data_IF_418945549409
#
_entry.id   IF_418945549409
#
_cell.length_a   1.000
_cell.length_b   1.000
_cell.length_c   1.000
_cell.angle_alpha   90.00
_cell.angle_beta   90.00
_cell.angle_gamma   90.00
#
_symmetry.space_group_name_H-M   'P 1'
#
loop_
_entity.id
_entity.type
_entity.pdbx_description
1 polymer ?
#
# COMPACT_ATOMS: atom_id res chain seq x y z
N UNK A 1 -24.02 -8.70 20.47
CA UNK A 1 -22.83 -9.49 21.16
C UNK A 1 -21.84 -9.31 19.97
N UNK A 2 -22.55 -8.67 18.69
CA UNK A 2 -21.21 -8.08 17.98
C UNK A 2 -20.82 -6.80 17.65
N UNK A 3 -21.87 -5.77 18.37
CA UNK A 3 -21.30 -4.65 19.12
C UNK A 3 -20.39 -4.40 20.33
N UNK A 4 -20.44 -5.40 20.83
CA UNK A 4 -19.17 -5.04 22.03
C UNK A 4 -17.90 -5.48 21.39
N UNK A 5 -17.58 -6.65 21.13
CA UNK A 5 -16.44 -6.73 20.62
C UNK A 5 -15.79 -6.17 19.42
N UNK A 6 -16.41 -5.29 18.97
CA UNK A 6 -15.65 -4.49 17.93
C UNK A 6 -15.35 -3.29 19.09
N UNK A 7 -15.88 -2.80 20.07
CA UNK A 7 -15.45 -1.63 20.79
C UNK A 7 -13.76 -2.02 21.54
N UNK A 8 -13.93 -3.28 22.20
CA UNK A 8 -12.32 -3.74 22.64
C UNK A 8 -11.67 -3.64 21.57
N UNK A 9 -11.64 -3.93 20.18
CA UNK A 9 -9.88 -3.86 19.33
C UNK A 9 -10.23 -2.49 18.98
N UNK A 10 -10.59 -1.44 18.93
CA UNK A 10 -10.44 -0.54 19.01
C UNK A 10 -10.04 0.55 20.22
N UNK A 11 -9.66 0.21 21.16
CA UNK A 11 -9.67 0.76 22.15
C UNK A 11 -7.84 1.76 22.56
N UNK A 12 -7.26 1.34 21.47
CA UNK A 12 -6.52 2.31 21.65
C UNK A 12 -6.03 3.22 20.18
N UNK A 13 -7.07 2.84 19.54
CA UNK A 13 -7.34 4.27 17.97
C UNK A 13 -8.79 4.72 17.82
N UNK A 14 -8.48 5.97 17.38
CA UNK A 14 -9.80 6.73 17.24
C UNK A 14 -10.52 6.52 15.98
N UNK A 15 -9.65 5.59 15.36
CA UNK A 15 -10.09 4.80 13.36
C UNK A 15 -10.32 3.64 13.69
N UNK A 16 -11.52 3.32 13.01
CA UNK A 16 -11.89 1.45 12.64
C UNK A 16 -11.72 1.39 11.52
N UNK A 17 -10.89 0.44 11.52
CA UNK A 17 -10.55 -0.31 9.82
C UNK A 17 -12.06 -1.20 9.75
N UNK A 18 -12.36 -0.94 8.49
CA UNK A 18 -13.61 -1.98 7.93
C UNK A 18 -13.13 -3.85 7.88
N UNK A 19 -12.03 -4.03 7.44
CA UNK A 19 -11.59 -5.41 7.08
C UNK A 19 -9.91 -6.02 7.96
N UNK A 20 -8.79 -5.02 7.86
CA UNK A 20 -7.79 -5.42 8.54
C UNK A 20 -7.38 -4.37 10.10
N UNK A 21 -7.90 -4.30 11.36
CA UNK A 21 -7.64 -4.07 12.19
C UNK A 21 -6.05 -4.31 12.32
N UNK A 22 -5.67 -5.52 12.12
CA UNK A 22 -4.55 -6.35 12.46
C UNK A 22 -4.36 -7.01 11.31
N UNK A 23 -2.90 -7.68 11.36
CA UNK A 23 -2.39 -8.55 10.79
C UNK A 23 -2.57 -9.57 10.34
N UNK A 24 -2.87 -10.14 11.96
CA UNK A 24 -4.23 -11.93 11.88
C UNK A 24 -4.96 -11.70 10.80
N UNK A 25 -5.57 -10.99 11.04
CA UNK A 25 -7.40 -11.06 10.23
C UNK A 25 -6.85 -10.76 9.05
N UNK A 26 -5.67 -10.20 8.11
CA UNK A 26 -4.99 -10.20 6.86
C UNK A 26 -4.50 -11.80 6.59
N UNK A 27 -3.75 -12.70 7.03
CA UNK A 27 -3.89 -13.67 6.78
C UNK A 27 -5.03 -14.88 7.00
N UNK A 28 -6.49 -14.37 8.06
CA UNK A 28 -7.40 -15.05 8.02
C UNK A 28 -8.06 -15.20 6.78
N UNK A 29 -8.07 -14.02 6.11
CA UNK A 29 -8.51 -13.42 4.83
C UNK A 29 -8.99 -14.79 3.99
N UNK A 30 -10.35 -15.17 4.06
CA UNK A 30 -10.50 -16.13 2.37
C UNK A 30 -10.25 -15.43 1.16
N UNK A 31 -10.10 -14.38 0.88
CA UNK A 31 -9.22 -14.01 0.01
C UNK A 31 -7.85 -14.30 -0.43
N UNK A 32 -6.82 -14.10 0.76
CA UNK A 32 -5.56 -14.61 0.82
C UNK A 32 -5.83 -15.78 0.95
N UNK A 33 -6.42 -17.06 1.46
CA UNK A 33 -6.24 -18.07 1.49
C UNK A 33 -6.55 -18.95 0.12
N UNK A 34 -7.63 -18.66 -0.71
CA UNK A 34 -7.81 -18.48 -1.99
C UNK A 34 -6.76 -18.18 -3.04
N UNK A 35 -6.03 -17.47 -2.58
CA UNK A 35 -5.18 -16.98 -3.32
C UNK A 35 -3.80 -17.58 -3.26
N UNK A 36 -3.43 -18.17 -1.88
CA UNK A 36 -2.62 -19.54 -1.73
C UNK A 36 -2.83 -20.90 -2.57
N UNK A 37 -3.96 -21.13 -2.51
CA UNK A 37 -4.25 -22.08 -3.01
C UNK A 37 -3.99 -22.41 -4.47
N UNK A 38 -4.57 -20.91 -5.73
CA UNK A 38 -4.85 -20.82 -6.97
C UNK A 38 -3.14 -20.87 -7.80
N UNK A 39 -2.35 -19.74 -6.91
CA UNK A 39 -1.16 -19.34 -7.64
C UNK A 39 -0.12 -19.91 -7.25
N UNK A 40 1.06 -20.16 -8.07
CA UNK A 40 2.20 -21.29 -7.59
C UNK A 40 3.47 -20.77 -7.18
N UNK A 41 2.93 -19.46 -7.16
CA UNK A 41 4.36 -18.01 -6.52
C UNK A 41 3.42 -17.02 -5.78
N UNK A 42 4.24 -17.23 -4.45
CA UNK A 42 4.16 -15.89 -4.00
C UNK A 42 5.73 -15.40 -3.81
N UNK A 43 5.52 -13.70 -3.90
CA UNK A 43 6.79 -12.84 -4.18
C UNK A 43 6.21 -11.95 -2.43
N UNK A 44 6.90 -11.55 -1.40
CA UNK A 44 6.63 -11.01 -0.22
C UNK A 44 8.07 -9.66 -0.48
N UNK A 45 7.81 -8.64 -0.44
CA UNK A 45 8.14 -7.35 -0.46
C UNK A 45 7.70 -6.24 0.30
N UNK A 46 8.62 -5.16 1.30
CA UNK A 46 8.04 -4.24 1.95
C UNK A 46 8.94 -2.98 0.89
N UNK A 47 8.17 -1.95 1.11
CA UNK A 47 8.83 -0.72 0.93
C UNK A 47 10.00 -0.22 1.72
N UNK A 48 11.16 0.15 1.09
CA UNK A 48 12.13 0.93 2.06
C UNK A 48 12.19 1.93 3.18
N UNK A 49 12.05 2.03 4.74
CA UNK A 49 11.68 3.46 4.72
C UNK A 49 10.78 4.05 4.78
N UNK A 50 9.38 3.34 4.61
CA UNK A 50 8.06 3.79 3.54
C UNK A 50 7.68 5.20 3.87
N UNK A 51 7.58 5.14 6.04
CA UNK A 51 7.04 6.78 6.15
C UNK A 51 8.11 7.92 6.49
N UNK A 52 9.34 7.34 6.19
CA UNK A 52 10.58 8.35 6.38
C UNK A 52 11.19 8.84 4.65
N UNK A 53 10.47 7.75 4.14
CA UNK A 53 10.61 8.53 2.45
C UNK A 53 9.55 8.74 2.17
N UNK A 54 8.59 9.00 2.53
CA UNK A 54 7.28 10.05 2.05
C UNK A 54 7.66 10.85 1.65
N UNK A 55 7.56 11.88 0.78
CA UNK A 55 7.52 13.02 0.41
C UNK A 55 6.02 13.89 0.64
N UNK A 56 5.57 14.90 1.88
CA UNK A 56 4.66 14.57 2.10
C UNK A 56 3.42 15.62 0.46
N UNK A 57 4.41 16.53 0.32
CA UNK A 57 3.11 16.71 -1.02
C UNK A 57 2.63 15.78 -2.40
N UNK A 58 3.54 14.62 -1.88
CA UNK A 58 2.98 13.38 -3.00
C UNK A 58 1.28 12.95 -2.67
N UNK A 59 0.61 13.55 -1.20
CA UNK A 59 -0.68 13.36 -1.18
C UNK A 59 -1.58 14.49 -2.12
N UNK A 60 -0.75 15.44 -2.87
CA UNK A 60 -1.60 16.26 -3.42
C UNK A 60 -1.38 15.58 -4.76
N UNK A 61 -0.80 15.04 -5.38
CA UNK A 61 -0.63 14.25 -6.63
C UNK A 61 -1.29 13.12 -6.80
N UNK A 62 -1.57 12.32 -5.40
CA UNK A 62 -2.40 11.03 -5.45
C UNK A 62 -4.10 11.75 -5.63
N UNK A 63 -4.32 12.79 -5.10
CA UNK A 63 -5.86 13.27 -4.49
C UNK A 63 -6.19 13.64 -5.90
N UNK A 64 -5.43 14.57 -6.51
CA UNK A 64 -5.82 14.91 -8.24
C UNK A 64 -5.52 14.48 -9.47
N UNK A 65 -4.79 12.75 -8.91
CA UNK A 65 -4.74 12.24 -10.01
C UNK A 65 -3.53 12.61 -10.86
N UNK A 66 -2.37 13.36 -10.37
CA UNK A 66 -1.14 12.88 -10.75
C UNK A 66 -0.31 14.35 -10.48
N UNK A 67 0.94 14.34 -10.61
CA UNK A 67 1.77 15.03 -10.30
C UNK A 67 1.75 16.61 -11.13
N UNK A 68 1.50 16.40 -12.63
CA UNK A 68 0.75 17.40 -13.61
C UNK A 68 0.15 17.89 -13.37
N UNK A 69 -1.31 17.49 -12.69
CA UNK A 69 -2.78 17.76 -13.01
C UNK A 69 -2.45 18.84 -12.08
N UNK A 70 -1.37 18.95 -10.48
CA UNK A 70 -1.28 19.85 -9.68
C UNK A 70 -1.28 21.06 -10.13
N UNK A 71 0.01 21.07 -11.31
CA UNK A 71 0.49 21.96 -11.92
C UNK A 71 -0.54 23.20 -12.40
N UNK A 72 -1.66 22.14 -13.41
CA UNK A 72 -2.14 23.03 -14.20
C UNK A 72 -3.13 23.56 -13.77
N UNK A 73 -4.19 22.83 -12.02
CA UNK A 73 -5.32 23.30 -11.80
C UNK A 73 -5.54 24.93 -11.23
N UNK A 74 -5.61 25.97 -11.72
CA UNK A 74 -5.94 27.28 -10.99
C UNK A 74 -6.40 27.33 -9.88
N UNK A 75 -6.30 27.91 -9.05
CA UNK A 75 -6.77 27.93 -8.07
C UNK A 75 -6.56 26.84 -6.70
N UNK A 76 -5.65 25.83 -6.62
CA UNK A 76 -5.14 24.65 -5.92
C UNK A 76 -4.89 24.60 -5.08
N UNK A 77 -4.19 25.50 -4.44
CA UNK A 77 -3.62 25.93 -3.33
C UNK A 77 -4.55 26.49 -2.55
N UNK A 78 -4.39 25.87 -1.13
CA UNK A 78 -5.35 25.98 0.21
C UNK A 78 -6.57 25.57 0.69
N UNK A 79 -7.32 25.24 -0.50
CA UNK A 79 -8.82 24.50 -0.13
C UNK A 79 -9.10 23.41 -0.53
N UNK A 80 -7.64 22.34 -1.09
CA UNK A 80 -7.92 21.08 -1.57
C UNK A 80 -7.54 20.22 0.00
N UNK A 81 -8.29 19.22 -0.02
CA UNK A 81 -8.31 18.34 0.96
C UNK A 81 -6.47 17.64 1.20
N UNK A 82 -5.64 17.49 0.08
CA UNK A 82 -4.72 16.81 -0.26
C UNK A 82 -3.74 18.17 0.59
N UNK A 83 -3.80 19.63 0.10
CA UNK A 83 -2.72 20.63 0.58
C UNK A 83 -3.34 20.72 2.09
N UNK A 84 -4.27 21.08 2.48
CA UNK A 84 -5.04 20.66 4.15
C UNK A 84 -4.04 19.51 4.36
N UNK A 85 -4.22 18.25 4.27
CA UNK A 85 -3.82 17.19 4.64
C UNK A 85 -2.11 16.95 4.71
N UNK A 86 -1.24 17.48 3.46
CA UNK A 86 -0.05 17.79 3.42
C UNK A 86 0.35 19.04 4.88
N UNK A 87 -0.15 20.24 4.64
CA UNK A 87 0.45 21.14 5.52
C UNK A 87 0.17 20.31 7.15
N UNK A 88 -0.81 19.58 7.67
CA UNK A 88 -0.94 18.83 8.83
C UNK A 88 -0.03 18.16 8.74
N UNK A 89 0.41 17.43 8.16
CA UNK A 89 1.71 16.37 8.37
C UNK A 89 2.92 17.45 8.63
N UNK A 90 3.14 18.22 7.76
CA UNK A 90 4.10 18.79 7.48
C UNK A 90 4.26 19.89 9.47
N UNK A 91 2.87 20.20 9.67
CA UNK A 91 3.10 21.04 11.28
C UNK A 91 3.61 20.03 12.43
N UNK A 92 2.87 18.89 12.45
CA UNK A 92 3.62 17.84 13.29
C UNK A 92 4.70 17.16 13.15
N UNK A 93 5.57 17.66 11.97
CA UNK A 93 6.66 16.99 11.64
C UNK A 93 7.61 18.01 11.42
N UNK A 94 7.70 18.99 12.65
CA UNK A 94 8.45 20.30 12.49
C UNK A 94 8.65 20.95 11.47
N UNK A 95 7.98 21.16 10.24
CA UNK A 95 7.81 21.72 8.92
C UNK A 95 8.98 21.00 8.59
N UNK A 96 9.02 19.82 8.57
CA UNK A 96 9.81 18.54 7.56
C UNK A 96 8.98 18.38 6.20
N UNK A 97 9.37 18.21 4.88
CA UNK A 97 8.62 17.59 4.02
C UNK A 97 8.85 16.19 3.74
N UNK A 98 10.16 15.67 4.31
CA UNK A 98 10.58 14.61 4.01
C UNK A 98 10.37 13.74 4.84
N UNK A 99 9.70 12.38 4.98
CA UNK A 99 9.62 11.86 5.98
C UNK A 99 8.15 12.43 6.52
N UNK A 100 7.31 11.18 7.37
CA UNK A 100 5.86 11.68 8.23
C UNK A 100 6.01 11.04 9.53
N UNK A 101 5.68 11.66 10.57
CA UNK A 101 5.67 11.09 11.95
C UNK A 101 5.09 9.44 12.12
N UNK A 102 5.59 8.81 12.85
CA UNK A 102 5.62 7.27 13.11
C UNK A 102 5.03 7.18 14.22
N UNK A 103 3.52 6.28 14.22
CA UNK A 103 3.00 5.99 15.69
C UNK A 103 1.41 6.65 15.26
N UNK A 104 1.14 7.82 14.62
CA UNK A 104 0.06 8.37 14.78
C UNK A 104 -1.11 7.89 13.48
N UNK A 105 -2.10 7.39 13.91
CA UNK A 105 -3.18 6.46 12.78
C UNK A 105 -3.04 7.47 11.30
N UNK A 106 -3.54 8.69 11.82
CA UNK A 106 -3.55 9.40 10.46
C UNK A 106 -2.30 9.99 9.77
N UNK A 107 -1.21 9.34 9.77
CA UNK A 107 -0.10 9.13 8.92
C UNK A 107 -0.15 8.05 8.39
N UNK A 108 -0.59 6.76 8.92
CA UNK A 108 -0.94 5.77 8.27
C UNK A 108 -2.42 5.94 7.13
N UNK A 109 -2.88 7.27 7.62
CA UNK A 109 -4.35 6.81 6.47
C UNK A 109 -3.81 7.99 5.92
N UNK A 110 -2.43 8.77 5.63
CA UNK A 110 -1.79 9.45 5.25
C UNK A 110 -0.78 8.79 3.89
N UNK A 111 -0.14 7.78 4.36
CA UNK A 111 0.37 6.86 3.32
C UNK A 111 -0.24 5.89 2.39
N UNK A 112 -1.61 5.50 3.45
CA UNK A 112 -2.12 4.93 2.32
C UNK A 112 -3.40 5.56 1.16
N UNK A 113 -3.41 6.97 1.28
CA UNK A 113 -3.76 7.54 0.39
C UNK A 113 -3.25 7.29 -1.23
N UNK A 114 -1.61 7.62 -0.43
CA UNK A 114 -1.12 7.67 -1.73
C UNK A 114 -0.60 6.07 -2.36
N UNK A 115 -0.53 4.85 -1.57
CA UNK A 115 0.00 3.69 -1.56
C UNK A 115 -1.03 3.44 -2.48
N UNK A 116 -2.49 3.84 -2.60
CA UNK A 116 -3.84 3.41 -3.08
C UNK A 116 -3.62 3.62 -4.46
N UNK A 117 -3.68 5.16 -4.83
CA UNK A 117 -3.22 6.11 -6.38
C UNK A 117 -1.85 4.95 -6.70
N UNK A 118 -0.74 4.67 -6.24
CA UNK A 118 -0.28 3.99 -6.99
C UNK A 118 -0.59 2.46 -7.48
N UNK A 119 -1.04 1.92 -6.71
CA UNK A 119 -1.32 0.67 -6.41
C UNK A 119 -2.67 0.64 -7.88
N UNK A 120 -3.57 1.56 -7.69
CA UNK A 120 -4.34 1.81 -9.08
C UNK A 120 -3.94 2.32 -10.36
N UNK A 121 -2.63 2.94 -10.39
CA UNK A 121 -1.84 3.17 -11.49
C UNK A 121 -0.91 1.39 -12.15
N UNK A 122 -0.85 0.74 -11.01
CA UNK A 122 0.24 -0.24 -11.66
C UNK A 122 -0.72 -1.21 -12.15
N UNK A 123 -2.61 -1.48 -11.76
CA UNK A 123 -3.38 -2.10 -11.96
C UNK A 123 -3.76 -1.58 -13.83
N UNK A 124 -4.14 -0.23 -13.56
CA UNK A 124 -4.56 0.31 -15.18
C UNK A 124 -3.05 -0.03 -15.93
N UNK A 125 -1.80 -0.04 -15.60
CA UNK A 125 -0.67 -0.56 -16.26
C UNK A 125 -0.87 -1.96 -16.71
N UNK A 126 -1.13 -2.64 -16.24
CA UNK A 126 -0.77 -4.05 -16.11
C UNK A 126 -2.20 -4.39 -16.97
N UNK A 127 -3.29 -4.05 -16.88
CA UNK A 127 -4.62 -4.51 -18.05
C UNK A 127 -4.23 -3.86 -19.36
N UNK A 128 -4.13 -2.59 -19.37
CA UNK A 128 -3.50 -2.56 -20.75
C UNK A 128 -2.25 -3.37 -21.37
N UNK A 129 -1.48 -4.58 -20.31
CA UNK A 129 -0.85 -5.18 -21.04
C UNK A 129 -1.82 -6.81 -20.81
N UNK A 130 -2.94 -6.80 -20.55
CA UNK A 130 -3.91 -7.82 -20.61
C UNK A 130 -3.42 -8.54 -19.25
N UNK A 131 -3.10 -8.13 -18.12
CA UNK A 131 -2.65 -8.42 -17.24
C UNK A 131 -3.79 -8.60 -16.16
N UNK A 132 -4.94 -9.07 -15.84
CA UNK A 132 -5.99 -8.83 -15.05
C UNK A 132 -5.87 -9.23 -13.84
N UNK A 133 -6.11 -8.89 -12.48
CA UNK A 133 -6.17 -9.03 -11.37
C UNK A 133 -6.84 -9.94 -10.86
N UNK A 134 -6.88 -10.68 -9.98
CA UNK A 134 -7.67 -11.87 -9.47
C UNK A 134 -8.06 -13.29 -10.68
N UNK A 135 -7.16 -13.01 -12.06
CA UNK A 135 -7.14 -14.13 -12.99
C UNK A 135 -5.75 -13.91 -13.25
N UNK A 136 -4.65 -13.41 -13.91
CA UNK A 136 -3.20 -13.62 -14.12
C UNK A 136 -2.30 -13.22 -13.03
N UNK A 137 -3.13 -12.56 -12.06
CA UNK A 137 -2.63 -12.40 -10.32
C UNK A 137 -3.02 -11.86 -9.06
N UNK A 138 -2.84 -11.85 -8.47
CA UNK A 138 -3.39 -11.27 -6.95
C UNK A 138 -2.35 -10.75 -6.20
N UNK A 139 -2.23 -9.51 -5.65
CA UNK A 139 -1.66 -8.79 -4.70
C UNK A 139 -2.98 -8.04 -4.01
N UNK A 140 -2.17 -8.28 -2.96
CA UNK A 140 -2.35 -7.64 -1.87
C UNK A 140 -1.42 -6.92 -0.94
N UNK A 141 -2.00 -5.78 -0.34
CA UNK A 141 -1.06 -5.17 0.27
C UNK A 141 -1.49 -4.52 1.98
N UNK A 142 -0.40 -5.11 3.33
CA UNK A 142 -0.71 -4.51 4.34
C UNK A 142 0.28 -3.35 4.60
N UNK A 143 -0.49 -2.28 5.08
CA UNK A 143 0.93 -1.27 4.93
C UNK A 143 1.36 -1.39 3.47
N UNK A 144 2.90 -1.15 4.07
CA UNK A 144 3.91 -0.92 3.56
C UNK A 144 4.76 -2.57 2.36
N UNK A 145 3.95 -3.69 3.08
CA UNK A 145 3.90 -5.28 3.13
C UNK A 145 2.93 -5.32 1.75
N UNK A 146 3.49 -5.61 0.61
CA UNK A 146 3.09 -6.22 -0.33
C UNK A 146 3.33 -7.45 -0.43
N UNK A 147 2.33 -8.68 -1.13
CA UNK A 147 2.07 -9.83 -1.12
C UNK A 147 0.94 -10.18 -2.63
N UNK A 148 2.43 -10.73 -3.51
CA UNK A 148 2.27 -10.78 -5.05
C UNK A 148 2.25 -12.56 -5.30
N UNK A 149 0.80 -12.75 -5.77
CA UNK A 149 0.69 -14.16 -6.12
C UNK A 149 0.94 -13.99 -7.46
N UNK A 150 1.50 -14.91 -8.34
CA UNK A 150 1.46 -15.43 -9.60
C UNK A 150 1.96 -17.15 -9.74
N UNK A 151 1.57 -17.83 -11.34
CA UNK A 151 2.35 -18.29 -12.25
C UNK A 151 3.25 -17.97 -12.56
N UNK A 152 3.43 -17.08 -13.59
CA UNK A 152 4.70 -17.09 -14.54
C UNK A 152 5.49 -15.38 -14.05
N UNK A 153 6.47 -16.14 -14.28
CA UNK A 153 7.63 -15.24 -13.67
C UNK A 153 7.79 -13.91 -14.68
N UNK A 154 7.49 -14.07 -16.22
CA UNK A 154 7.32 -13.14 -16.84
C UNK A 154 5.98 -11.69 -16.47
N UNK A 155 4.76 -12.26 -15.97
CA UNK A 155 3.73 -11.55 -15.25
C UNK A 155 4.59 -10.59 -13.58
N UNK A 156 5.25 -11.49 -12.99
CA UNK A 156 5.72 -10.50 -11.69
C UNK A 156 7.14 -9.76 -12.37
N UNK A 157 7.64 -10.26 -13.26
CA UNK A 157 8.94 -9.22 -13.67
C UNK A 157 7.79 -7.95 -14.18
N UNK A 158 6.86 -7.92 -15.24
CA UNK A 158 6.03 -6.76 -15.45
C UNK A 158 5.45 -6.54 -14.23
N UNK A 159 4.92 -6.65 -13.25
CA UNK A 159 4.25 -6.43 -12.16
C UNK A 159 5.32 -5.36 -11.15
N UNK A 160 6.62 -5.78 -11.25
CA UNK A 160 7.37 -5.17 -10.65
C UNK A 160 8.21 -4.09 -11.09
N UNK A 161 8.14 -4.18 -12.22
CA UNK A 161 9.15 -2.89 -13.16
C UNK A 161 7.91 -1.89 -13.00
N UNK A 162 6.50 -2.13 -13.58
CA UNK A 162 5.40 -0.97 -13.10
C UNK A 162 5.21 -0.75 -11.71
N UNK A 163 4.97 -1.16 -11.03
CA UNK A 163 5.31 -0.70 -9.05
C UNK A 163 6.57 0.28 -8.79
N UNK A 164 7.47 -0.47 -9.36
CA UNK A 164 9.10 0.69 -9.52
C UNK A 164 9.01 1.53 -9.91
N UNK A 165 8.26 1.64 -11.53
CA UNK A 165 8.06 3.24 -12.22
C UNK A 165 7.32 3.93 -11.24
N UNK A 166 6.15 3.77 -10.76
CA UNK A 166 5.23 4.58 -9.75
C UNK A 166 5.40 4.59 -8.80
N UNK A 167 6.51 3.86 -7.82
CA UNK A 167 7.00 3.97 -6.55
C UNK A 167 8.25 5.56 -6.49
N UNK A 168 8.76 5.23 -7.61
CA UNK A 168 10.41 6.25 -8.16
C UNK A 168 9.88 7.01 -8.44
N UNK A 169 8.36 7.38 -8.97
CA UNK A 169 7.36 8.86 -9.12
C UNK A 169 7.04 9.35 -8.04
N UNK A 170 6.70 8.65 -7.09
CA UNK A 170 5.98 9.08 -5.70
C UNK A 170 7.62 9.42 -4.87
N UNK A 171 8.94 9.32 -5.29
CA UNK A 171 10.37 9.11 -4.67
C UNK A 171 10.35 7.96 -3.11
N UNK A 172 9.76 6.83 -3.74
CA UNK A 172 9.50 5.55 -2.76
C UNK A 172 10.51 4.37 -3.48
N UNK A 173 10.63 3.47 -2.83
CA UNK A 173 11.30 2.48 -3.01
C UNK A 173 11.01 1.03 -2.72
N UNK A 174 11.61 -0.14 -3.48
CA UNK A 174 11.65 -1.27 -2.77
C UNK A 174 12.24 -1.93 -1.99
N UNK A 175 12.07 -2.40 -0.99
CA UNK A 175 13.59 -2.97 -0.55
C UNK A 175 13.80 -4.02 -0.97
N UNK A 176 15.10 -3.96 -1.63
CA UNK A 176 15.77 -5.72 -2.13
C UNK A 176 16.17 -6.64 -1.20
N UNK A 177 16.19 -6.06 0.47
CA UNK A 177 17.20 -6.97 1.31
C UNK A 177 15.77 -7.72 1.73
N UNK A 178 14.46 -7.17 1.93
CA UNK A 178 13.45 -7.96 2.23
C UNK A 178 12.65 -8.77 1.33
N UNK A 179 13.11 -9.05 0.19
CA UNK A 179 12.16 -9.64 -0.85
C UNK A 179 12.68 -11.08 -0.68
N UNK A 180 11.12 -11.56 -0.73
CA UNK A 180 11.56 -13.35 -0.56
C UNK A 180 10.30 -13.72 -1.61
N UNK A 181 10.85 -14.48 -2.47
CA UNK A 181 10.33 -15.67 -2.94
C UNK A 181 9.83 -16.96 -2.70
N UNK A 182 8.24 -17.32 -2.71
CA UNK A 182 7.96 -18.79 -1.95
C UNK A 182 7.26 -19.21 -3.04
N UNK A 183 7.67 -20.73 -3.49
CA UNK A 183 7.00 -21.32 -3.88
C UNK A 183 6.02 -22.30 -3.12
N UNK A 184 4.77 -23.06 -3.99
CA UNK A 184 4.29 -23.43 -3.39
C UNK A 184 4.36 -25.49 -2.76
N UNK A 185 4.34 -25.80 -1.61
CA UNK A 185 3.44 -25.15 -0.74
C UNK A 185 4.04 -24.11 0.05
N UNK A 186 3.52 -23.12 0.15
CA UNK A 186 4.03 -21.54 1.20
C UNK A 186 4.41 -21.84 2.33
N UNK A 187 5.39 -22.65 2.75
CA UNK A 187 6.12 -22.52 4.42
C UNK A 187 6.34 -21.20 4.53
N UNK A 188 5.69 -20.21 5.01
CA UNK A 188 6.01 -19.15 5.71
C UNK A 188 6.20 -19.02 7.41
N UNK A 189 7.04 -18.00 7.92
CA UNK A 189 6.87 -17.60 9.02
C UNK A 189 6.06 -17.64 9.85
N UNK A 190 4.54 -17.48 9.13
CA UNK A 190 3.20 -17.45 9.73
C UNK A 190 2.46 -18.97 9.75
N UNK A 191 2.71 -19.99 8.70
CA UNK A 191 2.39 -21.10 8.48
C UNK A 191 3.33 -22.25 9.53
N UNK A 192 4.38 -21.74 10.06
CA UNK A 192 4.86 -22.16 10.66
C UNK A 192 4.49 -21.95 12.73
N UNK A 193 3.96 -21.17 12.78
CA UNK A 193 3.54 -20.61 13.94
C UNK A 193 1.48 -20.73 14.20
N UNK A 194 1.26 -21.78 12.66
CA UNK A 194 -0.19 -22.29 13.19
C UNK A 194 0.07 -23.67 13.49
#
# INVERSE_FOLDING_TARGET
VELFFNEYENLKTYFSYEKYANIYKFYEDYRYQRAEKKFKYLVKFDLQSCFDSIYTHTISWATAGGANKVKVLPGYHGSWVGDAFDNLMQSVNARETNGIVIGPEFSRIFAEIILQYIDQKVEQELLKKNLRLKSTYECYRYVDDYFLFYNDENVRNLFMESLTKWLKEFKLQINPSKTEVYERPFITKVTIAK
#
